data_IF_667590130183
#
_entry.id   IF_667590130183
#
_cell.length_a   1.000
_cell.length_b   1.000
_cell.length_c   1.000
_cell.angle_alpha   90.00
_cell.angle_beta   90.00
_cell.angle_gamma   90.00
#
_symmetry.space_group_name_H-M   'P 1'
#
loop_
_entity.id
_entity.type
_entity.pdbx_description
1 polymer ?
#
# COMPACT_ATOMS: atom_id res chain seq x y z
N UNK A 1 31.09 -2.70 2.57
CA UNK A 1 30.74 -2.17 4.15
C UNK A 1 29.67 -1.86 3.55
N UNK A 2 28.44 -1.67 4.21
CA UNK A 2 26.87 -0.70 3.94
C UNK A 2 27.76 0.49 4.82
N UNK A 3 27.84 1.49 4.36
CA UNK A 3 27.63 2.75 4.92
C UNK A 3 26.48 3.39 5.37
N UNK A 4 26.26 2.98 6.58
CA UNK A 4 25.05 3.37 7.37
C UNK A 4 24.77 5.05 7.40
N UNK A 5 23.85 5.56 6.64
CA UNK A 5 23.03 6.86 6.58
C UNK A 5 23.26 7.11 8.03
N UNK A 6 23.63 8.67 7.62
CA UNK A 6 24.29 9.08 8.84
C UNK A 6 23.06 9.36 9.99
N UNK A 7 23.36 9.57 11.39
CA UNK A 7 22.56 9.59 12.66
C UNK A 7 21.53 11.09 12.25
N UNK A 8 21.74 11.96 12.06
CA UNK A 8 20.77 12.98 11.66
C UNK A 8 20.20 13.06 10.24
N UNK A 9 20.14 12.38 9.15
CA UNK A 9 19.60 12.12 8.12
C UNK A 9 18.44 11.13 8.31
N UNK A 10 18.75 9.57 9.27
CA UNK A 10 18.04 8.91 9.75
C UNK A 10 16.70 9.04 10.58
N UNK A 11 16.99 10.72 10.95
CA UNK A 11 16.00 11.25 11.95
C UNK A 11 14.66 11.75 11.24
N UNK A 12 14.99 12.21 9.93
CA UNK A 12 14.48 12.70 8.61
C UNK A 12 13.78 11.46 7.72
N UNK A 13 14.36 10.55 7.83
CA UNK A 13 13.83 9.64 7.20
C UNK A 13 12.48 8.97 7.36
N UNK A 14 12.17 9.22 8.18
CA UNK A 14 11.12 8.77 8.92
C UNK A 14 9.64 9.68 8.93
N UNK A 15 10.19 10.74 7.80
CA UNK A 15 9.30 11.38 7.37
C UNK A 15 8.93 11.39 5.99
N UNK A 16 8.02 10.94 5.12
CA UNK A 16 7.67 11.30 4.18
C UNK A 16 7.86 12.17 3.41
N UNK A 17 8.34 12.03 2.05
CA UNK A 17 9.33 12.81 1.26
C UNK A 17 9.97 13.94 1.38
N UNK A 18 10.54 13.99 2.80
CA UNK A 18 11.63 14.65 3.27
C UNK A 18 13.00 14.61 3.07
N UNK A 19 13.52 13.71 2.39
CA UNK A 19 14.65 13.23 1.82
C UNK A 19 14.31 13.48 0.13
N UNK A 20 13.71 13.67 -0.38
CA UNK A 20 13.13 13.69 -1.73
C UNK A 20 13.17 15.12 -2.19
N UNK A 21 12.62 16.15 -0.88
CA UNK A 21 12.69 17.11 -1.26
C UNK A 21 14.09 17.84 -0.77
N UNK A 22 15.31 17.66 -0.24
CA UNK A 22 16.39 17.90 -0.10
C UNK A 22 17.11 17.37 -1.33
N UNK A 23 16.80 16.06 -1.74
CA UNK A 23 17.83 15.58 -2.68
C UNK A 23 17.10 16.61 -4.55
N UNK A 24 15.88 17.01 -4.11
CA UNK A 24 15.45 17.84 -5.11
C UNK A 24 16.27 19.17 -5.20
N UNK A 25 15.70 19.95 -4.22
CA UNK A 25 16.21 21.19 -3.82
C UNK A 25 17.97 21.38 -4.37
N UNK A 26 18.46 20.19 -3.98
CA UNK A 26 20.31 20.36 -4.40
C UNK A 26 20.21 20.10 -5.98
N UNK A 27 19.42 19.46 -6.16
CA UNK A 27 19.65 19.62 -7.97
C UNK A 27 19.28 21.06 -9.05
N UNK A 28 18.09 21.66 -8.14
CA UNK A 28 17.84 22.90 -8.84
C UNK A 28 19.04 23.99 -8.66
N UNK A 29 18.65 25.11 -9.68
CA UNK A 29 19.70 26.19 -9.70
C UNK A 29 19.54 26.95 -8.66
N UNK A 30 20.22 27.59 -8.19
CA UNK A 30 20.64 28.42 -6.42
C UNK A 30 20.03 27.58 -5.15
N UNK A 31 19.85 26.21 -5.34
CA UNK A 31 19.19 25.12 -4.53
C UNK A 31 17.61 25.77 -4.08
N UNK A 32 17.25 26.16 -4.64
CA UNK A 32 15.69 27.25 -4.13
C UNK A 32 14.41 26.70 -5.40
N UNK A 33 13.13 26.20 -4.71
CA UNK A 33 12.23 25.89 -5.77
C UNK A 33 10.49 27.03 -5.51
N UNK A 34 10.26 26.72 -6.31
CA UNK A 34 8.59 27.49 -5.46
C UNK A 34 7.38 25.85 -5.04
N UNK A 35 6.72 26.28 -4.29
CA UNK A 35 6.16 25.11 -3.94
C UNK A 35 5.28 24.19 -5.05
N UNK A 36 4.76 25.08 -5.66
CA UNK A 36 3.88 23.96 -6.86
C UNK A 36 4.86 23.31 -7.72
N UNK A 37 6.01 23.67 -8.00
CA UNK A 37 7.11 23.28 -8.93
C UNK A 37 7.51 21.83 -7.92
N UNK A 38 7.85 21.96 -6.55
CA UNK A 38 8.43 20.74 -6.09
C UNK A 38 7.32 19.99 -5.89
N UNK A 39 5.65 20.50 -5.40
CA UNK A 39 5.16 19.85 -5.78
C UNK A 39 4.70 18.66 -6.81
N UNK A 40 4.73 19.24 -7.87
CA UNK A 40 4.37 18.83 -9.05
C UNK A 40 6.12 18.22 -10.04
N UNK A 41 6.86 18.53 -9.25
CA UNK A 41 8.22 17.40 -10.17
C UNK A 41 8.18 16.21 -9.01
N UNK A 42 7.32 16.13 -7.87
CA UNK A 42 7.82 15.29 -6.79
C UNK A 42 6.59 14.42 -6.74
N UNK A 43 5.75 14.52 -7.47
CA UNK A 43 4.01 13.93 -7.25
C UNK A 43 3.72 13.67 -6.09
N UNK A 44 3.78 15.06 -5.18
CA UNK A 44 3.60 14.94 -3.81
C UNK A 44 2.48 15.91 -3.57
N UNK A 45 1.10 15.57 -2.72
CA UNK A 45 0.18 16.43 -2.41
C UNK A 45 0.45 17.30 -1.24
N UNK A 46 -0.40 18.47 -0.97
CA UNK A 46 -0.15 19.78 -0.48
C UNK A 46 0.04 19.33 1.00
N UNK A 47 -0.36 18.17 1.35
CA UNK A 47 -0.69 17.43 3.23
C UNK A 47 0.58 17.00 3.22
N UNK A 48 1.39 16.22 2.44
CA UNK A 48 2.66 15.58 2.07
C UNK A 48 3.54 16.34 2.66
N UNK A 49 3.66 17.54 1.34
CA UNK A 49 4.71 18.55 1.67
C UNK A 49 5.00 19.23 2.37
N UNK A 50 3.14 20.16 3.24
CA UNK A 50 3.23 20.52 4.43
C UNK A 50 3.75 20.28 5.67
N UNK A 51 3.55 18.90 5.65
CA UNK A 51 4.17 18.10 6.94
C UNK A 51 5.69 17.61 6.72
N UNK A 52 6.43 17.83 5.36
CA UNK A 52 8.04 17.56 5.44
C UNK A 52 8.14 18.68 5.67
N UNK A 53 8.17 19.97 5.08
CA UNK A 53 8.47 21.08 4.62
C UNK A 53 8.62 21.94 5.99
N UNK A 54 7.74 21.60 7.28
CA UNK A 54 7.97 22.17 8.18
C UNK A 54 8.57 21.60 9.16
N UNK A 55 9.10 20.27 8.88
CA UNK A 55 10.11 19.89 9.69
C UNK A 55 10.78 19.91 9.54
N UNK A 56 11.41 20.14 8.12
CA UNK A 56 12.61 20.35 7.33
C UNK A 56 12.97 21.79 7.83
N UNK A 57 12.00 22.48 8.01
CA UNK A 57 12.57 24.12 8.49
C UNK A 57 12.54 23.83 9.54
N UNK A 58 12.10 23.37 10.72
CA UNK A 58 12.04 23.07 12.07
C UNK A 58 13.74 23.05 12.20
N UNK A 59 14.40 22.07 11.62
CA UNK A 59 15.61 21.32 11.70
C UNK A 59 15.87 21.98 11.18
N UNK A 60 15.96 23.65 10.21
CA UNK A 60 16.93 24.27 9.95
C UNK A 60 17.99 23.38 8.73
N UNK A 61 17.33 22.51 8.13
CA UNK A 61 17.53 22.39 6.57
C UNK A 61 17.69 22.87 5.30
N UNK A 62 15.94 23.49 5.85
CA UNK A 62 15.55 24.54 4.44
C UNK A 62 14.75 25.65 5.55
N UNK A 63 14.80 26.77 4.65
CA UNK A 63 14.55 28.12 4.59
C UNK A 63 13.45 28.58 3.50
N UNK A 64 11.92 29.45 4.29
CA UNK A 64 11.36 30.05 3.39
C UNK A 64 11.97 31.25 3.12
N UNK A 65 12.07 31.57 1.89
CA UNK A 65 12.12 32.88 1.30
C UNK A 65 10.97 33.59 0.91
N UNK A 66 11.19 34.87 0.09
CA UNK A 66 9.81 35.67 -0.92
C UNK A 66 9.37 34.21 -1.15
N UNK A 67 8.09 35.14 -1.49
CA UNK A 67 7.26 34.30 -2.49
C UNK A 67 6.92 32.81 -3.16
N UNK A 68 6.83 32.19 -1.44
CA UNK A 68 6.79 30.92 -1.24
C UNK A 68 8.09 29.85 -2.02
N UNK A 69 8.93 30.61 -2.03
CA UNK A 69 10.09 29.71 -2.70
C UNK A 69 11.02 28.97 -1.14
N UNK A 70 11.20 27.80 -1.46
CA UNK A 70 12.02 27.20 -0.09
C UNK A 70 13.57 26.94 -1.02
N UNK A 71 14.38 27.14 0.16
CA UNK A 71 16.02 26.74 -0.49
C UNK A 71 16.61 25.78 0.73
N UNK A 72 17.68 25.58 0.28
CA UNK A 72 18.74 24.77 0.99
C UNK A 72 19.48 25.54 2.45
N UNK A 73 19.53 25.61 3.37
CA UNK A 73 20.40 26.14 3.96
C UNK A 73 21.46 25.49 4.07
N UNK A 74 22.87 26.44 4.77
CA UNK A 74 24.16 25.17 4.66
C UNK A 74 23.72 23.82 5.20
N UNK A 75 23.28 24.20 6.46
CA UNK A 75 23.06 22.38 6.73
C UNK A 75 22.28 21.80 5.74
N UNK A 76 21.33 22.25 5.29
CA UNK A 76 20.57 21.49 4.17
C UNK A 76 21.56 20.71 2.96
N UNK A 77 22.06 21.96 2.59
CA UNK A 77 23.51 21.36 1.56
C UNK A 77 24.54 20.39 1.75
N UNK A 78 24.84 20.79 3.34
CA UNK A 78 25.67 19.46 4.05
C UNK A 78 24.63 17.88 3.95
N UNK A 79 23.96 18.02 4.34
CA UNK A 79 23.20 17.30 4.33
C UNK A 79 22.90 16.66 2.96
N UNK A 80 22.48 17.29 1.82
CA UNK A 80 22.28 16.87 0.31
C UNK A 80 23.34 16.40 -0.32
N UNK A 81 24.68 16.58 0.19
CA UNK A 81 26.07 16.22 -0.14
C UNK A 81 26.43 14.88 0.25
N UNK A 82 26.00 14.65 1.55
CA UNK A 82 25.89 13.59 2.20
C UNK A 82 24.96 12.65 1.80
N UNK A 83 23.92 12.69 1.41
CA UNK A 83 22.95 11.88 0.50
C UNK A 83 23.67 11.86 -0.73
N UNK A 84 24.30 12.64 -1.36
CA UNK A 84 24.46 12.34 -2.68
C UNK A 84 25.82 11.44 -2.87
N UNK A 85 26.48 11.36 -1.87
CA UNK A 85 27.54 10.67 -1.37
C UNK A 85 27.16 9.15 -1.04
N UNK A 86 26.27 9.51 -0.10
CA UNK A 86 25.32 7.76 0.24
C UNK A 86 24.68 6.86 -1.42
N UNK A 87 24.08 7.86 -2.23
CA UNK A 87 23.42 7.26 -3.22
C UNK A 87 24.61 7.07 -4.36
N UNK A 88 25.77 7.55 -3.65
CA UNK A 88 27.00 7.26 -5.35
C UNK A 88 27.32 5.97 -4.44
N UNK A 89 27.29 5.85 -3.38
CA UNK A 89 28.31 4.64 -2.67
C UNK A 89 27.27 3.04 -2.91
N UNK A 90 25.91 3.34 -2.81
CA UNK A 90 24.43 2.76 -3.10
C UNK A 90 24.41 2.89 -4.73
N UNK A 91 25.74 2.79 -5.58
CA UNK A 91 25.75 2.71 -7.23
C UNK A 91 24.76 1.29 -7.84
N UNK A 92 23.49 1.06 -7.31
CA UNK A 92 22.61 0.43 -7.88
C UNK A 92 21.37 1.38 -7.00
N UNK A 93 20.62 2.05 -7.88
CA UNK A 93 19.34 1.75 -8.42
C UNK A 93 19.22 1.89 -10.06
N UNK A 94 19.19 0.73 -10.31
CA UNK A 94 18.42 0.49 -11.33
C UNK A 94 17.04 1.39 -10.77
N UNK A 95 16.54 2.10 -12.25
CA UNK A 95 14.91 2.13 -12.07
C UNK A 95 14.20 0.60 -12.21
N UNK A 96 14.17 0.29 -10.92
CA UNK A 96 13.48 -1.18 -10.72
C UNK A 96 12.16 -0.48 -10.65
N UNK A 97 11.47 -0.40 -12.15
CA UNK A 97 10.19 -1.00 -12.01
C UNK A 97 9.67 -1.66 -10.83
N UNK A 98 8.74 -0.96 -10.21
CA UNK A 98 8.98 -1.81 -8.39
C UNK A 98 8.04 -3.16 -9.32
N UNK A 99 8.85 -4.24 -8.46
CA UNK A 99 8.98 -5.65 -9.08
C UNK A 99 7.58 -6.14 -8.79
N UNK A 100 7.05 -6.05 -10.10
CA UNK A 100 5.30 -6.77 -9.66
C UNK A 100 5.59 -7.81 -9.59
N UNK A 101 5.02 -8.40 -8.11
CA UNK A 101 4.48 -9.73 -7.82
C UNK A 101 3.35 -10.13 -8.00
N UNK A 102 3.47 -10.97 -8.91
CA UNK A 102 1.93 -11.83 -8.79
C UNK A 102 2.15 -13.03 -7.40
N UNK A 103 0.39 -12.39 -7.09
CA UNK A 103 0.29 -13.50 -5.48
C UNK A 103 -0.77 -13.67 -5.90
N UNK A 104 -1.36 -15.15 -5.73
CA UNK A 104 -2.51 -15.35 -5.97
C UNK A 104 -3.25 -15.56 -4.64
N UNK A 105 -4.77 -15.28 -4.66
CA UNK A 105 -5.56 -14.94 -4.00
C UNK A 105 -6.80 -16.40 -3.68
N UNK A 106 -7.19 -17.15 -2.62
CA UNK A 106 -8.31 -18.21 -2.92
C UNK A 106 -9.05 -17.46 -1.80
N UNK A 107 -10.55 -17.40 -2.43
CA UNK A 107 -12.08 -17.52 -1.50
C UNK A 107 -12.54 -19.00 -1.73
N UNK A 108 -12.38 -19.46 -0.44
CA UNK A 108 -13.15 -21.51 -0.25
C UNK A 108 -14.70 -20.73 0.16
N UNK A 109 -15.75 -21.40 -0.05
CA UNK A 109 -17.03 -20.70 0.12
C UNK A 109 -17.80 -22.66 -0.40
N UNK A 110 -18.74 -22.99 0.19
CA UNK A 110 -19.66 -24.47 -0.17
C UNK A 110 -20.30 -23.73 -2.13
N UNK A 111 -20.59 -24.27 -2.66
CA UNK A 111 -20.49 -24.25 -3.95
C UNK A 111 -22.19 -23.53 -4.23
N UNK A 112 -22.94 -24.15 -3.23
CA UNK A 112 -24.56 -23.87 -3.20
C UNK A 112 -24.51 -23.55 -1.67
N UNK A 113 -25.86 -22.38 -1.98
CA UNK A 113 -26.02 -21.88 -0.44
C UNK A 113 -27.17 -22.45 -0.13
N UNK A 114 -27.84 -22.02 1.27
CA UNK A 114 -29.17 -22.15 1.38
C UNK A 114 -29.58 -21.14 2.14
N UNK A 115 -30.73 -20.74 1.81
CA UNK A 115 -31.06 -19.39 1.91
C UNK A 115 -31.45 -19.00 3.57
N UNK A 116 -31.06 -18.09 4.35
CA UNK A 116 -30.94 -17.74 5.67
C UNK A 116 -30.13 -18.68 6.59
N UNK A 117 -29.35 -20.01 6.26
CA UNK A 117 -28.20 -20.80 6.94
C UNK A 117 -26.53 -20.13 6.35
N UNK A 118 -26.41 -19.55 7.82
CA UNK A 118 -24.68 -19.20 7.82
C UNK A 118 -23.86 -19.95 7.44
N UNK A 119 -23.01 -20.18 6.34
CA UNK A 119 -21.82 -21.02 6.00
C UNK A 119 -20.36 -19.78 6.55
N UNK A 120 -19.52 -20.45 6.54
CA UNK A 120 -18.17 -20.02 6.37
C UNK A 120 -17.35 -19.42 5.28
N UNK A 121 -16.99 -18.52 4.99
CA UNK A 121 -15.93 -18.29 4.07
C UNK A 121 -14.85 -17.50 4.33
N UNK A 122 -13.84 -18.43 3.54
CA UNK A 122 -12.86 -18.23 4.01
C UNK A 122 -11.92 -17.55 2.58
N UNK A 123 -10.93 -16.79 3.36
CA UNK A 123 -9.58 -16.23 2.11
C UNK A 123 -8.35 -16.29 2.48
N UNK A 124 -7.98 -16.34 2.02
CA UNK A 124 -6.64 -16.78 2.24
C UNK A 124 -5.79 -16.60 0.91
N UNK A 125 -4.37 -16.95 0.82
CA UNK A 125 -3.16 -16.45 0.50
C UNK A 125 -2.03 -17.52 0.95
N UNK A 126 -1.55 -18.23 -0.36
CA UNK A 126 -0.86 -19.66 -0.11
C UNK A 126 0.16 -18.58 0.31
N UNK A 127 1.50 -19.59 0.44
CA UNK A 127 3.11 -19.06 0.64
C UNK A 127 4.26 -18.58 -0.78
N UNK A 128 4.46 -17.60 -0.73
CA UNK A 128 5.26 -16.94 -1.67
C UNK A 128 6.22 -16.64 -1.40
N UNK A 129 7.66 -16.95 -1.55
CA UNK A 129 9.07 -16.58 -1.36
C UNK A 129 9.28 -15.08 -1.61
N UNK A 130 8.58 -14.73 -2.44
CA UNK A 130 8.82 -13.27 -3.22
C UNK A 130 8.23 -12.27 -2.97
N UNK A 131 7.54 -11.84 -1.62
CA UNK A 131 7.36 -11.02 -0.65
C UNK A 131 8.37 -10.98 0.60
N UNK A 132 10.09 -10.60 0.30
CA UNK A 132 10.67 -10.32 1.41
C UNK A 132 10.42 -9.46 2.12
N UNK A 133 9.58 -8.46 1.91
CA UNK A 133 9.11 -7.39 3.14
C UNK A 133 7.49 -7.45 2.97
N UNK A 134 6.94 -7.23 4.07
CA UNK A 134 5.64 -7.84 4.15
C UNK A 134 4.86 -6.26 4.00
N UNK A 135 4.27 -6.55 3.06
CA UNK A 135 3.33 -5.02 2.58
C UNK A 135 2.23 -5.43 3.48
N UNK A 136 1.25 -3.95 3.91
CA UNK A 136 0.18 -3.43 4.30
C UNK A 136 -0.88 -3.77 3.02
N UNK A 137 -1.79 -4.43 3.12
CA UNK A 137 -2.86 -4.68 2.48
C UNK A 137 -4.37 -5.02 2.76
N UNK A 138 -5.05 -3.99 2.44
CA UNK A 138 -6.86 -4.25 2.42
C UNK A 138 -7.74 -4.99 1.90
N UNK A 139 -8.24 -5.63 2.37
CA UNK A 139 -9.44 -6.33 1.83
C UNK A 139 -10.51 -6.17 2.08
N UNK A 140 -11.50 -5.52 1.19
CA UNK A 140 -12.77 -5.57 1.00
C UNK A 140 -13.49 -6.23 0.48
N UNK A 141 -14.57 -6.54 1.08
CA UNK A 141 -15.64 -7.78 0.58
C UNK A 141 -16.69 -7.24 0.97
N UNK A 142 -17.92 -7.69 -0.42
CA UNK A 142 -19.12 -7.03 -0.49
C UNK A 142 -19.49 -8.70 -1.13
N UNK A 143 -21.30 -8.39 -0.38
CA UNK A 143 -22.12 -9.52 -0.71
C UNK A 143 -23.06 -8.78 -1.42
N UNK A 144 -23.84 -9.59 -2.26
CA UNK A 144 -24.83 -9.00 -2.94
C UNK A 144 -26.11 -10.37 -3.12
N UNK A 145 -27.51 -10.05 -2.28
CA UNK A 145 -28.38 -11.29 -2.01
C UNK A 145 -27.87 -11.94 -1.06
N UNK A 146 -27.01 -11.55 0.05
CA UNK A 146 -25.97 -12.36 1.43
C UNK A 146 -25.67 -10.81 2.57
N UNK A 147 -26.03 -11.44 3.45
CA UNK A 147 -25.41 -10.63 4.74
C UNK A 147 -23.66 -11.30 5.11
N UNK A 148 -23.13 -10.61 5.42
CA UNK A 148 -21.70 -10.48 5.66
C UNK A 148 -21.31 -10.17 7.14
N UNK A 149 -20.97 -10.79 8.32
CA UNK A 149 -20.59 -10.97 9.64
C UNK A 149 -19.42 -9.70 9.83
N UNK A 150 -18.95 -9.01 8.88
CA UNK A 150 -17.87 -8.33 8.58
C UNK A 150 -17.95 -7.24 7.59
N UNK A 151 -18.53 -6.23 7.43
CA UNK A 151 -18.23 -5.08 6.30
C UNK A 151 -17.40 -4.56 6.28
N UNK A 152 -16.83 -4.11 7.75
CA UNK A 152 -15.51 -3.43 7.44
C UNK A 152 -14.13 -3.93 6.59
N UNK A 153 -13.30 -3.04 6.27
CA UNK A 153 -12.30 -3.22 5.57
C UNK A 153 -11.16 -4.36 6.69
N UNK A 154 -10.60 -5.18 5.77
CA UNK A 154 -9.85 -6.04 6.89
C UNK A 154 -8.36 -5.92 6.18
N UNK A 155 -7.80 -4.65 7.37
CA UNK A 155 -6.59 -4.78 7.31
C UNK A 155 -5.39 -6.32 7.18
N UNK A 156 -4.69 -6.48 6.49
CA UNK A 156 -3.59 -7.87 6.80
C UNK A 156 -1.77 -7.30 6.63
N UNK A 157 -1.13 -7.71 7.05
CA UNK A 157 0.17 -7.89 6.74
C UNK A 157 0.81 -9.26 6.37
N UNK A 158 0.40 -8.58 4.52
CA UNK A 158 0.91 -10.09 3.43
C UNK A 158 2.47 -10.21 3.44
N UNK A 159 2.98 -11.07 3.96
CA UNK A 159 4.68 -11.37 3.74
C UNK A 159 4.58 -12.83 3.03
N UNK A 160 5.86 -13.48 3.33
CA UNK A 160 6.07 -14.90 2.88
C UNK A 160 5.09 -15.43 2.87
N UNK A 161 4.66 -16.03 4.57
CA UNK A 161 3.99 -16.93 4.61
C UNK A 161 2.40 -16.91 4.89
N UNK A 162 1.78 -18.07 4.29
CA UNK A 162 -0.16 -18.32 4.41
C UNK A 162 -0.02 -17.38 5.40
N UNK A 163 -1.86 -16.69 4.81
CA UNK A 163 -2.20 -15.57 5.46
C UNK A 163 -3.80 -16.02 4.97
N UNK A 164 -4.71 -16.70 6.32
CA UNK A 164 -5.82 -17.21 6.12
C UNK A 164 -6.79 -16.27 7.04
N UNK A 165 -8.19 -15.63 6.69
CA UNK A 165 -9.15 -14.98 7.27
C UNK A 165 -10.78 -15.45 6.86
N UNK A 166 -10.86 -15.68 7.66
CA UNK A 166 -12.89 -16.44 7.72
C UNK A 166 -14.05 -15.48 8.27
N UNK A 167 -14.80 -15.31 7.52
CA UNK A 167 -16.20 -14.85 8.04
C UNK A 167 -17.09 -15.47 7.94
N UNK A 168 -18.55 -15.10 8.17
CA UNK A 168 -19.79 -15.77 8.21
C UNK A 168 -20.75 -15.68 6.98
N UNK A 169 -21.13 -15.64 6.51
CA UNK A 169 -22.31 -15.06 5.44
C UNK A 169 -23.51 -16.10 5.47
N UNK A 170 -24.43 -15.14 5.24
CA UNK A 170 -25.56 -15.94 5.36
C UNK A 170 -26.88 -14.93 4.06
N UNK A 171 -27.00 -16.08 3.00
CA UNK A 171 -27.60 -15.90 1.85
C UNK A 171 -29.09 -15.86 2.33
N UNK A 172 -29.53 -14.77 1.43
CA UNK A 172 -30.71 -14.42 1.58
C UNK A 172 -31.58 -15.11 0.69
N UNK A 173 -33.31 -14.86 0.57
CA UNK A 173 -34.06 -15.35 -0.16
C UNK A 173 -34.13 -14.83 -1.62
N UNK A 174 -32.99 -15.36 -2.51
CA UNK A 174 -33.12 -15.42 -3.64
C UNK A 174 -32.20 -16.79 -4.39
N UNK A 175 -32.05 -17.17 -5.98
CA UNK A 175 -31.82 -18.29 -6.46
C UNK A 175 -30.09 -17.61 -6.71
N UNK A 176 -29.61 -16.95 -6.61
CA UNK A 176 -27.90 -16.55 -6.29
C UNK A 176 -27.47 -15.54 -5.56
N UNK A 177 -26.09 -15.52 -5.26
CA UNK A 177 -25.46 -14.64 -4.26
C UNK A 177 -24.45 -14.03 -4.89
N UNK A 178 -24.25 -13.30 -4.72
CA UNK A 178 -22.39 -12.61 -5.12
C UNK A 178 -21.70 -12.25 -4.21
N UNK A 179 -20.58 -12.71 -4.44
CA UNK A 179 -19.44 -12.42 -3.41
C UNK A 179 -18.01 -11.50 -4.04
N UNK A 180 -17.74 -10.22 -3.77
CA UNK A 180 -16.89 -9.69 -4.44
C UNK A 180 -15.81 -9.19 -3.74
N UNK A 181 -14.58 -9.65 -3.58
CA UNK A 181 -13.63 -8.92 -2.82
C UNK A 181 -12.68 -8.53 -3.45
N UNK A 182 -12.19 -7.24 -3.14
CA UNK A 182 -11.60 -5.81 -3.68
C UNK A 182 -9.99 -6.28 -2.92
N UNK A 183 -9.21 -6.18 -3.62
CA UNK A 183 -7.68 -5.94 -2.48
C UNK A 183 -6.71 -4.65 -3.35
N UNK A 184 -6.26 -4.22 -2.25
CA UNK A 184 -5.56 -3.08 -2.16
C UNK A 184 -4.12 -3.40 -1.55
N UNK A 185 -3.33 -2.17 -1.99
CA UNK A 185 -1.89 -1.81 -1.20
C UNK A 185 -2.17 -1.10 -0.94
N UNK A 186 -1.90 -0.60 0.60
CA UNK A 186 -1.31 0.48 1.15
C UNK A 186 -0.21 1.20 0.82
N UNK A 187 -0.06 2.37 0.48
CA UNK A 187 1.47 2.53 0.80
C UNK A 187 2.39 2.88 1.51
N UNK A 188 3.93 2.93 1.64
CA UNK A 188 4.53 2.49 2.89
C UNK A 188 4.05 3.98 4.29
N UNK A 189 3.68 4.72 3.57
CA UNK A 189 2.87 5.44 4.28
C UNK A 189 1.80 6.04 4.97
N UNK A 190 0.99 5.11 4.42
CA UNK A 190 -0.75 4.54 4.85
C UNK A 190 -1.55 5.31 4.08
N UNK A 191 -0.96 6.29 3.14
CA UNK A 191 -1.88 7.51 2.80
C UNK A 191 -2.74 6.96 1.50
N UNK A 192 -2.12 6.05 0.50
CA UNK A 192 -2.64 5.97 -0.90
C UNK A 192 -3.27 4.63 -0.89
N UNK A 193 -3.91 3.97 -1.80
CA UNK A 193 -4.80 2.62 -1.76
C UNK A 193 -4.32 2.25 -3.52
N UNK A 194 -3.23 1.68 -3.46
CA UNK A 194 -3.38 0.78 -4.75
C UNK A 194 -4.22 -0.58 -5.30
N UNK A 195 -4.92 -0.60 -6.66
CA UNK A 195 -5.42 -1.36 -6.73
C UNK A 195 -4.87 -3.19 -6.99
N UNK A 196 -4.75 -3.74 -6.35
CA UNK A 196 -4.05 -4.70 -6.54
C UNK A 196 -4.66 -6.13 -7.53
N UNK A 197 -5.89 -5.89 -7.53
CA UNK A 197 -7.13 -6.60 -8.28
C UNK A 197 -7.95 -7.60 -7.08
N UNK A 198 -9.16 -8.54 -7.99
CA UNK A 198 -9.80 -8.78 -7.03
C UNK A 198 -10.48 -9.82 -7.70
N UNK A 199 -11.26 -10.65 -7.55
CA UNK A 199 -12.69 -11.64 -7.93
C UNK A 199 -14.20 -11.26 -8.10
N UNK A 200 -15.06 -11.40 -8.78
CA UNK A 200 -16.89 -12.04 -7.88
C UNK A 200 -16.65 -13.76 -8.37
N UNK A 201 -17.53 -14.20 -7.26
CA UNK A 201 -17.90 -15.26 -7.17
C UNK A 201 -19.73 -15.27 -7.30
N UNK A 202 -19.97 -16.14 -8.35
CA UNK A 202 -22.00 -16.12 -8.12
C UNK A 202 -21.80 -17.61 -7.25
N UNK A 203 -22.61 -17.78 -6.36
CA UNK A 203 -22.89 -18.71 -5.92
C UNK A 203 -24.45 -18.60 -5.60
N UNK A 204 -24.74 -20.25 -6.06
CA UNK A 204 -26.28 -20.58 -6.07
C UNK A 204 -26.72 -20.73 -4.97
N UNK A 205 -27.82 -19.77 -4.44
CA UNK A 205 -28.75 -20.47 -3.21
C UNK A 205 -29.67 -21.35 -3.04
N UNK A 206 -30.38 -22.05 -2.30
CA UNK A 206 -30.89 -22.71 -2.48
C UNK A 206 -32.26 -22.94 -1.13
N UNK A 207 -33.45 -22.69 -1.45
CA UNK A 207 -34.68 -22.67 -0.16
C UNK A 207 -34.57 -23.37 0.54
N UNK A 208 -34.34 -24.43 0.70
CA UNK A 208 -33.41 -26.05 1.70
C UNK A 208 -32.81 -26.83 0.99
N UNK A 209 -32.52 -27.37 1.64
CA UNK A 209 -31.47 -28.62 1.83
C UNK A 209 -30.05 -28.70 2.30
N UNK A 210 -29.13 -29.13 2.14
CA UNK A 210 -27.75 -28.89 2.80
C UNK A 210 -26.87 -28.12 2.08
N UNK A 211 -26.16 -27.05 2.82
CA UNK A 211 -25.16 -26.28 1.73
C UNK A 211 -23.96 -27.07 0.93
N UNK A 212 -23.67 -27.22 -0.13
CA UNK A 212 -23.17 -27.74 -1.07
C UNK A 212 -21.48 -28.20 -0.57
N UNK A 213 -20.65 -29.30 -1.05
CA UNK A 213 -19.27 -29.01 -0.75
C UNK A 213 -18.82 -27.49 -0.88
N UNK A 214 -17.17 -27.59 -0.29
CA UNK A 214 -16.74 -26.17 -0.26
C UNK A 214 -15.75 -26.34 -1.56
N UNK A 215 -15.70 -25.43 -2.27
CA UNK A 215 -14.86 -24.77 -3.72
C UNK A 215 -14.27 -23.75 -2.78
N UNK A 216 -12.87 -23.78 -3.72
CA UNK A 216 -12.01 -22.77 -3.81
C UNK A 216 -12.09 -21.92 -5.24
N UNK A 217 -12.23 -20.36 -5.13
CA UNK A 217 -12.14 -19.69 -6.36
C UNK A 217 -10.72 -19.06 -6.29
N UNK A 218 -9.89 -18.69 -7.14
CA UNK A 218 -8.77 -18.59 -7.26
C UNK A 218 -8.21 -16.78 -8.51
N UNK A 219 -7.94 -16.01 -7.66
CA UNK A 219 -7.35 -14.89 -9.16
C UNK A 219 -5.77 -14.45 -8.39
N UNK A 220 -5.52 -13.75 -9.12
CA UNK A 220 -4.04 -13.46 -9.61
C UNK A 220 -4.35 -11.79 -9.38
N UNK A 221 -3.03 -11.49 -8.03
CA UNK A 221 -3.40 -9.97 -8.07
C UNK A 221 -1.88 -8.97 -8.09
N UNK A 222 -1.82 -8.25 -8.31
CA UNK A 222 -0.43 -7.72 -8.74
C UNK A 222 0.12 -6.50 -7.39
N UNK A 223 0.92 -6.60 -6.84
CA UNK A 223 1.14 -5.98 -5.87
C UNK A 223 3.08 -5.19 -6.75
N UNK A 224 3.13 -4.07 -5.57
CA UNK A 224 4.16 -3.44 -6.14
C UNK A 224 5.23 -3.37 -4.71
N UNK A 225 6.98 -3.38 -5.00
CA UNK A 225 7.58 -3.02 -3.57
C UNK A 225 7.84 -4.09 -2.79
N UNK A 226 7.83 -5.57 -2.98
CA UNK A 226 7.98 -6.69 -2.11
C UNK A 226 9.09 -7.40 -1.64
#
# INVERSE_FOLDING_TARGET
>A
MTQDLPMHLKRIELLPSALDIIRYLNRQPEHEAVVDVICDDLDIGDIRFGKAIRRLVTLGYVQMNAHLTYGLTHNGERAAQELATYDRTDDEPLEETPEEAIRRVYIAVPRSLVAGQTVPVQIGFPEDTRFHRPIDVVLRLEALNADISQHEDKIIKLGQSVNTYALDMTPEWYDQARLKLQVFQLSADGEDLYVCGGMYVDLTVMAEGEPGETVAFAADLAFEGV
#
